data_IF_475554898455
#
_entry.id   IF_475554898455
#
_cell.length_a   1.000
_cell.length_b   1.000
_cell.length_c   1.000
_cell.angle_alpha   90.00
_cell.angle_beta   90.00
_cell.angle_gamma   90.00
#
_symmetry.space_group_name_H-M   'P 1'
#
loop_
_entity.id
_entity.type
_entity.pdbx_description
1 polymer ?
#
# COMPACT_ATOMS: atom_id res chain seq x y z
N UNK A 1 8.13 51.78 -11.59
CA UNK A 1 9.23 51.80 -10.47
C UNK A 1 8.81 50.21 -9.67
N UNK A 2 9.50 49.13 -10.34
CA UNK A 2 9.20 48.13 -9.60
C UNK A 2 9.51 48.13 -8.08
N UNK A 3 8.73 47.67 -7.68
CA UNK A 3 8.67 48.41 -5.54
C UNK A 3 9.08 46.45 -5.35
N UNK A 4 10.25 46.18 -5.30
CA UNK A 4 10.97 44.99 -4.43
C UNK A 4 10.78 45.30 -3.65
N UNK A 5 9.24 44.05 -3.05
CA UNK A 5 9.11 44.05 -1.33
C UNK A 5 10.37 43.45 -0.92
N UNK A 6 10.89 43.65 0.37
CA UNK A 6 11.97 43.13 0.99
C UNK A 6 11.48 41.64 1.27
N UNK A 7 12.32 40.62 1.48
CA UNK A 7 12.77 39.42 1.83
C UNK A 7 11.08 39.14 2.58
N UNK A 8 11.55 39.71 3.83
CA UNK A 8 10.44 39.80 4.80
C UNK A 8 9.12 40.60 4.55
N UNK A 9 8.94 41.45 3.98
CA UNK A 9 7.22 42.16 3.55
C UNK A 9 6.71 40.76 2.95
N UNK A 10 7.74 39.76 1.43
CA UNK A 10 7.51 38.99 0.91
C UNK A 10 6.36 37.36 1.59
N UNK A 11 7.53 37.22 2.96
CA UNK A 11 7.40 36.23 4.04
C UNK A 11 5.88 36.31 4.31
N UNK A 12 5.82 37.80 5.38
CA UNK A 12 5.02 38.01 5.84
C UNK A 12 3.47 38.41 5.44
N UNK A 13 3.36 38.43 3.75
CA UNK A 13 2.42 38.33 2.70
C UNK A 13 1.69 37.15 2.89
N UNK A 14 2.80 35.73 2.22
CA UNK A 14 2.99 34.46 2.27
C UNK A 14 2.09 33.97 3.43
N UNK A 15 2.78 34.43 4.59
CA UNK A 15 2.18 33.83 5.86
C UNK A 15 0.72 34.93 6.08
N UNK A 16 0.18 35.84 5.44
CA UNK A 16 -1.28 35.63 5.78
C UNK A 16 -1.92 35.13 4.44
N UNK A 17 -1.70 35.21 3.81
CA UNK A 17 -2.49 34.37 2.24
C UNK A 17 -2.45 32.84 2.65
N UNK A 18 -1.50 32.26 3.23
CA UNK A 18 -1.56 31.02 3.70
C UNK A 18 -2.89 30.70 4.91
N UNK A 19 -2.60 31.63 5.74
CA UNK A 19 -3.79 31.97 6.82
C UNK A 19 -5.07 32.38 5.95
N UNK A 20 -5.32 32.49 5.23
CA UNK A 20 -6.54 32.81 4.75
C UNK A 20 -6.85 31.93 3.74
N UNK A 21 -6.19 31.18 3.25
CA UNK A 21 -6.54 30.27 2.64
C UNK A 21 -6.82 29.02 3.41
N UNK A 22 -6.40 28.75 4.38
CA UNK A 22 -6.57 27.61 5.95
C UNK A 22 -8.01 27.86 5.56
N UNK A 23 -8.48 29.20 6.18
CA UNK A 23 -9.63 29.73 6.70
C UNK A 23 -10.64 29.30 5.92
N UNK A 24 -10.69 29.90 4.44
CA UNK A 24 -11.33 29.06 3.02
C UNK A 24 -11.59 27.96 3.25
N UNK A 25 -10.73 27.18 3.34
CA UNK A 25 -10.53 25.61 2.86
C UNK A 25 -11.42 25.05 4.67
N UNK A 26 -11.28 25.70 5.20
CA UNK A 26 -12.09 25.32 6.75
C UNK A 26 -13.56 25.61 6.81
N UNK A 27 -13.86 26.78 5.79
CA UNK A 27 -15.19 26.94 5.76
C UNK A 27 -16.51 26.54 5.04
N UNK A 28 -15.38 26.20 3.69
CA UNK A 28 -15.18 24.78 2.70
C UNK A 28 -15.95 24.06 3.05
N UNK A 29 -14.92 23.15 3.75
CA UNK A 29 -14.89 21.78 4.33
C UNK A 29 -16.13 21.76 4.97
N UNK A 30 -16.48 22.74 6.24
CA UNK A 30 -17.53 22.48 6.89
C UNK A 30 -19.02 22.59 6.51
N UNK A 31 -19.23 23.72 5.17
CA UNK A 31 -20.34 23.77 4.15
C UNK A 31 -20.33 22.17 3.49
N UNK A 32 -19.35 21.99 2.94
CA UNK A 32 -19.48 20.56 2.28
C UNK A 32 -20.20 19.41 3.27
N UNK A 33 -19.07 19.37 4.54
CA UNK A 33 -19.57 18.44 5.17
C UNK A 33 -20.93 18.48 5.94
N UNK A 34 -21.67 19.35 5.85
CA UNK A 34 -22.69 19.93 6.16
C UNK A 34 -24.03 19.31 4.93
N UNK A 35 -23.61 19.29 3.85
CA UNK A 35 -23.89 19.14 2.52
C UNK A 35 -24.51 17.69 2.63
N UNK A 36 -23.31 17.16 2.60
CA UNK A 36 -22.93 15.64 2.86
C UNK A 36 -23.63 14.82 3.60
N UNK A 37 -23.99 15.59 5.21
CA UNK A 37 -24.41 14.59 6.00
C UNK A 37 -26.36 15.07 5.70
N UNK A 38 -26.68 16.34 5.29
CA UNK A 38 -28.17 16.32 4.79
C UNK A 38 -28.34 15.03 3.37
N UNK A 39 -27.68 15.15 2.38
CA UNK A 39 -27.59 14.32 1.70
C UNK A 39 -27.90 12.69 2.33
N UNK A 40 -26.54 12.00 3.17
CA UNK A 40 -26.45 10.86 3.52
C UNK A 40 -28.02 10.60 4.37
N UNK A 41 -28.34 11.68 5.38
CA UNK A 41 -29.69 11.77 6.18
C UNK A 41 -30.73 11.45 5.29
N UNK A 42 -30.83 12.40 3.92
CA UNK A 42 -31.88 12.54 3.12
C UNK A 42 -32.20 11.22 2.48
N UNK A 43 -31.04 10.50 1.64
CA UNK A 43 -31.26 9.01 1.05
C UNK A 43 -30.81 7.95 2.08
N UNK A 44 -30.85 8.04 3.11
CA UNK A 44 -30.12 6.69 3.92
C UNK A 44 -29.19 6.03 3.61
N UNK A 45 -27.95 6.87 2.66
CA UNK A 45 -26.83 6.68 2.80
C UNK A 45 -25.80 5.84 4.10
N UNK A 46 -25.41 4.42 3.79
CA UNK A 46 -24.38 4.12 4.47
C UNK A 46 -22.98 4.36 4.21
N UNK A 47 -21.64 4.12 5.18
CA UNK A 47 -20.51 4.56 4.73
C UNK A 47 -20.30 3.25 4.31
N UNK A 48 -20.87 1.97 3.67
CA UNK A 48 -20.73 1.27 2.71
C UNK A 48 -21.09 1.81 1.56
N UNK A 49 -21.93 2.58 1.17
CA UNK A 49 -22.42 2.69 -0.04
C UNK A 49 -21.51 4.00 -0.13
N UNK A 50 -21.10 5.06 0.60
CA UNK A 50 -19.89 5.62 0.26
C UNK A 50 -18.85 5.84 -0.16
N UNK A 51 -17.86 4.70 0.43
CA UNK A 51 -16.80 4.12 0.59
C UNK A 51 -16.36 3.15 -0.14
N UNK A 52 -17.87 2.39 -0.61
CA UNK A 52 -17.46 0.74 -0.94
C UNK A 52 -17.23 -0.26 0.20
N UNK A 53 -17.62 -1.28 -0.15
CA UNK A 53 -16.66 -2.26 0.68
C UNK A 53 -15.48 -2.21 0.19
N UNK A 54 -14.39 -1.79 0.38
CA UNK A 54 -12.65 -1.91 0.40
C UNK A 54 -12.68 -3.75 1.26
N UNK A 55 -12.88 -4.34 -0.25
CA UNK A 55 -12.18 -5.87 0.32
C UNK A 55 -10.99 -5.39 0.67
N UNK A 56 -10.59 -5.95 2.04
CA UNK A 56 -9.43 -5.60 2.98
C UNK A 56 -8.63 -7.02 1.82
N UNK A 57 -7.63 -6.06 0.97
CA UNK A 57 -6.72 -7.21 0.44
C UNK A 57 -5.40 -7.75 1.72
N UNK A 58 -5.95 -8.30 2.33
CA UNK A 58 -5.35 -9.37 3.34
C UNK A 58 -3.89 -9.11 2.94
N UNK A 59 -2.92 -8.35 3.79
CA UNK A 59 -1.49 -8.70 3.29
C UNK A 59 -0.77 -9.76 3.14
N UNK A 60 -1.07 -10.17 1.67
CA UNK A 60 -1.14 -11.96 1.01
C UNK A 60 0.99 -12.25 2.21
N UNK A 61 0.61 -12.68 3.15
CA UNK A 61 2.11 -13.49 3.62
C UNK A 61 2.99 -13.58 2.41
N UNK A 62 4.28 -13.61 2.17
CA UNK A 62 4.95 -13.95 1.20
C UNK A 62 5.35 -15.16 1.48
N UNK A 63 5.61 -15.98 0.31
CA UNK A 63 5.54 -17.36 0.29
C UNK A 63 6.37 -18.01 0.98
N UNK A 64 6.74 -18.46 2.04
CA UNK A 64 8.23 -19.18 2.56
C UNK A 64 8.64 -20.38 0.99
N UNK A 65 9.72 -20.52 0.93
CA UNK A 65 10.37 -21.51 0.24
C UNK A 65 11.46 -22.34 1.06
N UNK A 66 11.15 -23.15 1.03
CA UNK A 66 11.79 -24.63 1.31
C UNK A 66 12.43 -25.39 0.86
N UNK A 67 12.89 -25.34 -0.51
CA UNK A 67 13.60 -25.91 -1.24
C UNK A 67 14.17 -25.14 -2.98
N UNK A 68 15.40 -24.63 -2.85
CA UNK A 68 15.89 -24.04 -4.05
C UNK A 68 16.93 -24.56 -4.60
N UNK A 69 16.61 -24.43 -6.11
CA UNK A 69 18.24 -24.99 -6.48
C UNK A 69 18.82 -23.71 -7.60
N UNK A 70 19.83 -23.74 -7.00
CA UNK A 70 20.45 -22.27 -7.57
C UNK A 70 21.04 -22.23 -8.68
N UNK A 71 21.43 -23.38 -9.42
CA UNK A 71 21.86 -23.42 -10.80
C UNK A 71 20.95 -23.24 -11.56
N UNK A 72 19.37 -23.82 -11.78
CA UNK A 72 18.21 -24.04 -12.21
C UNK A 72 17.15 -22.52 -12.15
N UNK A 73 17.28 -22.08 -11.05
CA UNK A 73 16.36 -21.16 -10.74
C UNK A 73 15.08 -21.74 -9.81
N UNK A 74 15.34 -22.94 -9.26
CA UNK A 74 13.81 -23.65 -9.23
C UNK A 74 13.53 -23.67 -7.35
N UNK A 75 12.59 -23.04 -7.23
CA UNK A 75 12.34 -23.24 -6.06
C UNK A 75 10.77 -23.69 -5.82
N UNK A 76 10.42 -24.58 -4.72
CA UNK A 76 9.63 -25.14 -4.29
C UNK A 76 9.36 -24.74 -2.43
N UNK A 77 8.15 -24.51 -2.29
CA UNK A 77 7.49 -24.16 -0.83
C UNK A 77 7.53 -25.12 0.18
N UNK A 78 8.18 -26.27 -0.48
CA UNK A 78 7.87 -27.92 0.34
C UNK A 78 6.18 -28.28 0.86
N UNK A 79 5.13 -27.49 -0.16
CA UNK A 79 3.90 -27.55 -0.07
C UNK A 79 3.24 -27.47 -1.37
N UNK A 80 2.05 -28.19 -1.43
CA UNK A 80 1.62 -28.43 -2.88
C UNK A 80 2.39 -28.95 -4.06
N UNK A 81 1.53 -28.99 -5.76
CA UNK A 81 2.46 -29.30 -6.90
C UNK A 81 4.13 -29.11 -6.43
N UNK A 82 4.55 -30.44 -6.84
CA UNK A 82 5.93 -30.10 -6.88
C UNK A 82 6.36 -29.48 -8.28
N UNK A 83 7.49 -28.99 -8.59
CA UNK A 83 7.82 -28.43 -10.25
C UNK A 83 8.55 -29.61 -10.38
N UNK A 84 8.68 -29.95 -11.99
CA UNK A 84 8.68 -31.32 -12.91
C UNK A 84 9.97 -32.06 -12.04
N UNK A 85 11.21 -30.62 -11.94
CA UNK A 85 12.62 -31.04 -11.60
C UNK A 85 12.62 -31.70 -10.53
N UNK A 86 11.68 -31.35 -9.32
CA UNK A 86 11.65 -31.50 -8.13
C UNK A 86 11.07 -33.37 -8.13
N UNK A 87 9.66 -33.46 -9.51
CA UNK A 87 8.91 -34.21 -9.03
C UNK A 87 10.06 -35.74 -9.55
N UNK A 88 10.91 -35.71 -9.94
CA UNK A 88 11.87 -37.02 -10.41
C UNK A 88 12.66 -37.32 -9.68
N UNK A 89 12.92 -36.85 -8.27
CA UNK A 89 13.92 -36.90 -7.17
C UNK A 89 13.78 -37.66 -6.32
N UNK A 90 14.29 -38.15 -5.84
CA UNK A 90 14.44 -38.71 -4.54
C UNK A 90 13.83 -38.10 -3.36
N UNK A 91 13.54 -37.91 -1.96
CA UNK A 91 13.79 -37.65 -1.09
C UNK A 91 15.31 -36.81 -0.37
N UNK A 92 15.84 -37.92 -0.25
CA UNK A 92 17.33 -37.84 -0.27
C UNK A 92 17.68 -36.34 -1.23
N UNK A 93 17.99 -36.62 -2.31
CA UNK A 93 18.01 -35.28 -3.57
C UNK A 93 17.34 -34.69 -3.02
N UNK A 94 16.21 -33.95 -2.72
CA UNK A 94 15.78 -33.22 -2.70
C UNK A 94 15.99 -32.27 -0.99
N UNK A 95 16.67 -32.87 -0.37
CA UNK A 95 17.03 -32.20 0.94
C UNK A 95 18.29 -31.58 0.47
N UNK A 96 19.31 -31.92 -0.22
CA UNK A 96 20.54 -31.40 -0.93
C UNK A 96 20.13 -29.83 -1.05
N UNK A 97 18.94 -29.73 -1.79
CA UNK A 97 17.95 -27.99 -1.78
C UNK A 97 17.51 -27.67 -0.88
N UNK A 98 17.50 -27.96 0.27
CA UNK A 98 16.59 -27.95 1.55
C UNK A 98 17.30 -26.05 1.84
N UNK A 99 16.33 -25.42 2.36
CA UNK A 99 17.38 -23.53 3.04
C UNK A 99 16.20 -24.29 4.43
N UNK A 100 17.06 -24.55 5.37
CA UNK A 100 16.53 -24.10 6.75
C UNK A 100 17.51 -23.02 7.24
N UNK A 101 16.94 -22.05 8.09
CA UNK A 101 15.17 -21.45 7.48
C UNK A 101 14.66 -21.65 6.50
N UNK A 102 13.31 -21.43 6.10
CA UNK A 102 12.69 -21.50 4.85
C UNK A 102 13.04 -19.99 4.61
N UNK A 103 12.99 -18.85 3.60
CA UNK A 103 13.00 -18.16 3.16
C UNK A 103 12.29 -17.84 2.13
N UNK A 104 12.10 -16.32 2.05
CA UNK A 104 10.62 -15.18 1.55
C UNK A 104 11.10 -15.77 0.06
N UNK A 105 10.43 -16.18 -0.92
CA UNK A 105 10.24 -16.13 -2.12
C UNK A 105 11.06 -14.93 -2.82
N UNK A 106 10.45 -13.63 -2.39
CA UNK A 106 11.54 -12.14 -2.56
C UNK A 106 12.56 -12.30 -2.36
N UNK A 107 13.55 -12.97 -2.08
CA UNK A 107 15.13 -12.83 -1.55
C UNK A 107 15.62 -14.14 -2.28
N UNK A 108 15.35 -14.54 -3.06
CA UNK A 108 15.93 -15.37 -3.77
C UNK A 108 16.16 -14.87 -5.03
N UNK A 109 17.00 -14.51 -5.25
CA UNK A 109 17.49 -14.12 -6.83
C UNK A 109 18.42 -14.93 -7.64
#
# INVERSE_FOLDING_TARGET
MNEHLSLKEIQEQIAKLQAQQQKILSERKSEILAEIKSKISEYGLTQSDIFGNAKKSGTKKPKMIRYYDRQNGISWAGRGRKPPEFENLSQEELEQFRLDPPVAADLLD
#
